data_IF_138131143903
#
_entry.id   IF_138131143903
#
_cell.length_a   1.000
_cell.length_b   1.000
_cell.length_c   1.000
_cell.angle_alpha   90.00
_cell.angle_beta   90.00
_cell.angle_gamma   90.00
#
_symmetry.space_group_name_H-M   'P 1'
#
loop_
_entity.id
_entity.type
_entity.pdbx_description
1 polymer ?
#
# COMPACT_ATOMS: atom_id res chain seq x y z
N UNK A 1 14.12 18.71 10.87
CA UNK A 1 13.08 17.98 9.78
C UNK A 1 11.99 17.17 10.77
N UNK A 2 10.81 17.17 10.72
CA UNK A 2 9.82 16.43 11.18
C UNK A 2 9.36 15.71 10.47
N UNK A 3 9.86 14.55 10.60
CA UNK A 3 9.35 13.27 10.16
C UNK A 3 8.13 13.36 10.77
N UNK A 4 6.91 13.38 9.85
CA UNK A 4 5.30 13.47 10.12
C UNK A 4 5.46 11.73 9.89
N UNK A 5 5.17 10.98 11.55
CA UNK A 5 4.43 9.66 11.11
C UNK A 5 3.72 9.44 10.06
N UNK A 6 3.40 8.41 9.31
CA UNK A 6 2.41 8.26 8.61
C UNK A 6 1.09 7.51 9.35
N UNK A 7 0.15 8.25 8.69
CA UNK A 7 -0.97 7.86 9.57
C UNK A 7 -1.74 7.10 8.52
N UNK A 8 -2.27 5.63 8.77
CA UNK A 8 -2.97 4.69 7.82
C UNK A 8 -4.46 4.90 8.00
N UNK A 9 -5.58 4.98 6.22
CA UNK A 9 -7.04 4.73 6.95
C UNK A 9 -7.29 3.89 5.96
N UNK A 10 -7.63 3.12 6.76
CA UNK A 10 -8.38 1.85 5.80
C UNK A 10 -10.01 2.15 5.36
N UNK A 11 -9.83 1.24 3.99
CA UNK A 11 -11.14 1.24 3.52
C UNK A 11 -11.30 -0.21 2.88
N UNK A 12 -12.69 -0.38 2.87
CA UNK A 12 -12.81 -1.83 2.30
C UNK A 12 -14.18 -1.89 1.46
N UNK A 13 -13.72 -2.66 0.50
CA UNK A 13 -14.63 -2.73 -0.84
C UNK A 13 -15.01 -4.07 -1.46
N UNK A 14 -15.86 -4.94 -0.89
CA UNK A 14 -16.18 -6.31 -1.26
C UNK A 14 -14.65 -7.21 -0.97
N UNK A 15 -14.19 -7.91 -1.85
CA UNK A 15 -12.83 -8.44 -1.36
C UNK A 15 -11.57 -8.07 -1.79
N UNK A 16 -11.87 -6.43 -1.64
CA UNK A 16 -10.63 -5.41 -2.28
C UNK A 16 -10.61 -5.10 -0.56
N UNK A 17 -9.62 -4.71 -0.40
CA UNK A 17 -8.73 -4.17 0.84
C UNK A 17 -7.82 -3.14 0.76
N UNK A 18 -8.15 -1.66 1.32
CA UNK A 18 -7.63 -0.62 0.85
C UNK A 18 -6.49 0.00 1.89
N UNK A 19 -5.39 0.71 2.08
CA UNK A 19 -4.68 1.72 3.12
C UNK A 19 -4.21 3.01 2.10
N UNK A 20 -4.25 3.73 3.27
CA UNK A 20 -3.84 5.04 2.45
C UNK A 20 -3.25 5.64 3.79
N UNK A 21 -2.74 6.56 2.84
CA UNK A 21 -1.69 7.50 3.56
C UNK A 21 -0.65 8.89 3.55
N UNK A 22 -0.52 9.85 4.20
CA UNK A 22 -0.02 10.89 3.77
C UNK A 22 1.55 11.60 4.23
N UNK A 23 2.51 12.10 3.82
CA UNK A 23 3.71 11.91 4.16
C UNK A 23 4.54 13.19 3.31
N UNK A 24 4.40 14.64 3.74
CA UNK A 24 5.23 15.33 3.46
C UNK A 24 4.81 15.70 1.70
N UNK A 25 3.34 15.80 1.77
CA UNK A 25 2.69 16.37 0.24
C UNK A 25 2.84 14.53 -0.63
N UNK A 26 3.24 13.75 0.05
CA UNK A 26 3.10 12.21 -0.98
C UNK A 26 1.87 11.62 -0.71
N UNK A 27 1.14 10.88 -1.21
CA UNK A 27 -0.15 10.07 -0.83
C UNK A 27 0.38 8.88 -1.21
N UNK A 28 0.16 8.24 -0.03
CA UNK A 28 0.32 6.32 -0.44
C UNK A 28 -1.01 5.72 -0.26
N UNK A 29 -1.08 4.35 -1.01
CA UNK A 29 -2.52 3.97 -1.20
C UNK A 29 -1.68 2.34 -1.56
N UNK A 30 -2.21 1.56 -0.56
CA UNK A 30 -2.05 0.27 -0.62
C UNK A 30 -3.23 -0.32 -0.72
N UNK A 31 -3.23 -1.66 -1.78
CA UNK A 31 -4.02 -2.27 -1.80
C UNK A 31 -4.01 -3.65 -1.67
N UNK A 32 -4.65 -4.33 -1.37
CA UNK A 32 -4.90 -6.38 -0.69
C UNK A 32 -5.96 -6.48 -1.29
N UNK A 33 -5.55 -7.77 -2.55
CA UNK A 33 -7.21 -8.12 -2.78
C UNK A 33 -6.86 -10.20 -2.46
N UNK A 34 -7.93 -10.56 -2.53
CA UNK A 34 -7.57 -12.36 -2.27
C UNK A 34 -8.15 -12.79 -3.87
N UNK A 35 -6.97 -13.76 -4.16
CA UNK A 35 -6.32 -13.40 -5.10
C UNK A 35 -7.07 -15.89 -5.13
N UNK A 36 -9.01 -16.17 -5.70
CA UNK A 36 -9.31 -17.71 -5.14
C UNK A 36 -8.79 -18.78 -6.07
N UNK A 37 -8.29 -17.97 -6.89
CA UNK A 37 -7.36 -19.32 -7.69
C UNK A 37 -5.79 -20.04 -7.32
N UNK A 38 -4.92 -18.64 -6.45
CA UNK A 38 -4.02 -19.25 -5.59
C UNK A 38 -4.41 -19.51 -4.57
N UNK A 39 -5.10 -19.26 -3.52
CA UNK A 39 -5.72 -19.00 -2.13
C UNK A 39 -4.73 -17.80 -1.56
N UNK A 40 -4.46 -17.22 -2.11
CA UNK A 40 -3.24 -15.96 -1.02
C UNK A 40 -4.01 -14.32 -1.52
N UNK A 41 -3.36 -14.03 -0.85
CA UNK A 41 -3.65 -12.01 -0.82
C UNK A 41 -2.48 -11.62 -2.08
N UNK A 42 -2.91 -10.96 -3.06
CA UNK A 42 -2.10 -10.24 -3.71
C UNK A 42 -2.00 -9.01 -3.35
N UNK A 43 -1.15 -8.14 -3.53
CA UNK A 43 -1.06 -6.73 -2.69
C UNK A 43 -0.45 -5.41 -4.07
N UNK A 44 -0.52 -4.35 -4.02
CA UNK A 44 0.29 -3.18 -4.96
C UNK A 44 0.01 -1.71 -3.78
N UNK A 45 1.13 -1.34 -3.87
CA UNK A 45 1.34 -0.36 -3.45
C UNK A 45 2.04 1.04 -4.37
N UNK A 46 0.97 2.03 -4.56
CA UNK A 46 1.19 3.40 -5.36
C UNK A 46 1.58 4.62 -4.70
N UNK A 47 2.02 5.36 -4.70
CA UNK A 47 2.74 6.52 -4.62
C UNK A 47 2.11 7.80 -5.36
N UNK A 48 2.13 8.65 -4.94
CA UNK A 48 1.30 10.05 -5.68
C UNK A 48 2.35 11.42 -4.57
N UNK A 49 3.78 12.01 -5.86
CA UNK A 49 4.08 12.77 -5.14
C UNK A 49 3.55 14.06 -4.86
N UNK A 50 4.00 15.17 -4.87
CA UNK A 50 2.90 16.22 -4.71
C UNK A 50 3.08 16.98 -6.11
N UNK A 51 4.13 16.56 -7.04
CA UNK A 51 3.54 16.94 -8.37
C UNK A 51 2.57 16.11 -9.17
N UNK A 52 2.71 15.21 -8.38
CA UNK A 52 0.99 14.56 -9.11
C UNK A 52 0.83 13.84 -9.83
N UNK A 53 1.90 13.09 -9.97
CA UNK A 53 1.84 12.05 -10.89
C UNK A 53 1.73 9.96 -10.29
N UNK A 54 0.76 9.89 -9.95
CA UNK A 54 1.01 8.20 -9.02
C UNK A 54 1.49 7.19 -9.99
N UNK A 55 2.66 6.79 -9.36
CA UNK A 55 3.50 5.63 -9.73
C UNK A 55 3.35 4.90 -8.74
N UNK A 56 3.32 3.47 -9.71
CA UNK A 56 3.57 2.08 -8.53
C UNK A 56 4.66 1.75 -8.15
N UNK A 57 5.08 1.69 -6.79
CA UNK A 57 5.95 0.82 -6.22
C UNK A 57 6.42 -0.49 -6.53
N UNK A 58 7.42 -1.53 -6.78
CA UNK A 58 7.56 -2.61 -6.83
C UNK A 58 6.82 -3.65 -6.20
N UNK A 59 6.21 -4.03 -6.33
CA UNK A 59 4.77 -4.21 -5.31
C UNK A 59 3.73 -5.77 -6.45
N UNK A 60 3.91 -4.85 -7.70
CA UNK A 60 3.16 -5.83 -8.97
C UNK A 60 3.38 -7.11 -8.31
N UNK A 61 2.22 -7.83 -8.19
CA UNK A 61 2.63 -9.37 -8.23
C UNK A 61 3.17 -10.60 -7.16
N UNK A 62 3.45 -9.81 -6.26
CA UNK A 62 3.81 -9.81 -4.50
C UNK A 62 2.21 -10.56 -4.03
N UNK A 63 2.59 -11.74 -3.26
CA UNK A 63 1.37 -12.69 -2.79
C UNK A 63 1.63 -12.33 -1.36
N UNK A 64 0.89 -12.83 -0.43
CA UNK A 64 1.48 -12.83 0.92
C UNK A 64 -0.32 -13.77 1.24
N UNK A 65 0.25 -14.93 2.83
CA UNK A 65 -0.43 -16.11 2.63
C UNK A 65 -1.76 -15.67 3.59
N UNK A 66 -1.71 -13.91 3.94
CA UNK A 66 -2.91 -13.11 5.00
C UNK A 66 -2.95 -11.86 4.45
N UNK A 67 -3.88 -11.57 4.49
CA UNK A 67 -4.40 -9.90 4.15
C UNK A 67 -3.83 -9.18 5.13
N UNK A 68 -3.18 -9.29 6.30
CA UNK A 68 -2.29 -8.68 7.53
C UNK A 68 -1.17 -9.14 6.67
N UNK A 69 -0.42 -9.95 6.42
CA UNK A 69 1.12 -9.69 5.80
C UNK A 69 0.82 -9.36 4.59
N UNK A 70 0.06 -9.09 3.89
CA UNK A 70 -0.19 -8.89 2.51
C UNK A 70 -0.15 -6.76 2.76
N UNK A 71 -0.16 -6.05 4.00
CA UNK A 71 -0.92 -5.05 4.41
C UNK A 71 0.39 -4.53 5.17
N UNK A 72 1.33 -5.50 5.91
CA UNK A 72 2.25 -4.93 6.47
C UNK A 72 3.36 -5.23 5.45
N UNK A 73 4.11 -6.11 4.67
CA UNK A 73 4.48 -5.75 3.48
C UNK A 73 4.38 -4.75 2.85
N UNK A 74 3.70 -4.19 2.04
CA UNK A 74 3.00 -3.30 1.73
C UNK A 74 3.35 -2.09 2.29
N UNK A 75 3.32 -1.62 3.41
CA UNK A 75 3.64 -0.82 4.24
C UNK A 75 4.78 -0.44 4.55
N UNK A 76 5.69 -2.05 5.16
CA UNK A 76 7.06 -1.56 4.58
C UNK A 76 7.75 -1.03 3.51
N UNK A 77 7.27 -1.44 2.49
CA UNK A 77 7.96 -0.63 0.84
C UNK A 77 7.18 0.70 0.79
N UNK A 78 6.14 1.17 1.35
CA UNK A 78 5.88 2.46 1.33
C UNK A 78 6.54 2.97 2.62
N UNK A 79 6.97 2.62 3.63
CA UNK A 79 7.89 3.38 4.92
C UNK A 79 9.40 3.94 3.84
N UNK A 80 9.56 2.76 3.74
CA UNK A 80 10.63 2.39 2.98
C UNK A 80 11.47 3.70 1.66
N UNK A 81 9.86 3.99 1.39
CA UNK A 81 9.91 4.97 -0.20
C UNK A 81 11.11 6.46 0.59
N UNK A 82 11.44 7.23 -0.25
CA UNK A 82 12.24 8.10 0.38
C UNK A 82 11.75 9.54 0.07
N UNK A 83 10.53 9.49 0.61
CA UNK A 83 9.33 11.01 0.56
C UNK A 83 8.97 11.56 1.65
#
# INVERSE_FOLDING_TARGET
MSTNPMKWTADDQGVLKMRRATRDGYKFRVIAGYSPSEDLWAYNVAVTPPDGREVNLPSKGQKAPTMEAAFAAAEAIAEAYPA
#
